data_IF_104528916738
#
_entry.id   IF_104528916738
#
_cell.length_a   1.000
_cell.length_b   1.000
_cell.length_c   1.000
_cell.angle_alpha   90.00
_cell.angle_beta   90.00
_cell.angle_gamma   90.00
#
_symmetry.space_group_name_H-M   'P 1'
#
loop_
_entity.id
_entity.type
_entity.pdbx_description
1 polymer ?
#
# COMPACT_ATOMS: atom_id res chain seq x y z
N UNK A 1 15.73 -63.48 46.65
CA UNK A 1 16.60 -62.20 46.59
C UNK A 1 15.99 -61.49 45.59
N UNK A 2 15.48 -60.17 45.71
CA UNK A 2 14.86 -59.36 44.63
C UNK A 2 16.23 -58.90 43.95
N UNK A 3 16.18 -58.68 42.51
CA UNK A 3 16.92 -57.86 41.56
C UNK A 3 16.44 -57.00 41.81
N UNK A 4 17.91 -55.61 42.24
CA UNK A 4 17.81 -54.45 42.04
C UNK A 4 17.64 -53.83 40.58
N UNK A 5 16.28 -52.77 40.70
CA UNK A 5 16.18 -52.57 38.96
C UNK A 5 17.23 -51.39 38.66
N UNK A 6 17.78 -51.41 37.62
CA UNK A 6 18.62 -50.93 36.86
C UNK A 6 18.46 -49.08 37.10
N UNK A 7 19.28 -48.16 37.96
CA UNK A 7 19.63 -46.72 38.14
C UNK A 7 20.37 -46.08 36.55
N UNK A 8 20.09 -46.88 35.47
CA UNK A 8 20.82 -46.40 34.16
C UNK A 8 19.52 -45.63 33.48
N UNK A 9 18.27 -45.90 33.69
CA UNK A 9 16.87 -45.34 33.27
C UNK A 9 16.89 -43.95 33.09
N UNK A 10 16.61 -43.62 34.89
CA UNK A 10 16.83 -42.27 35.51
C UNK A 10 17.97 -41.03 34.74
N UNK A 11 18.96 -41.40 34.19
CA UNK A 11 20.22 -40.96 33.60
C UNK A 11 19.80 -40.46 32.36
N UNK A 12 19.50 -41.62 31.47
CA UNK A 12 19.07 -41.74 29.97
C UNK A 12 17.82 -40.34 29.82
N UNK A 13 16.42 -40.48 31.15
CA UNK A 13 15.94 -39.44 30.62
C UNK A 13 16.13 -38.51 31.30
N UNK A 14 17.07 -37.97 32.41
CA UNK A 14 17.97 -36.45 32.29
C UNK A 14 18.53 -36.48 31.20
N UNK A 15 19.25 -37.06 30.48
CA UNK A 15 19.52 -36.34 29.30
C UNK A 15 19.01 -36.11 28.02
N UNK A 16 17.67 -36.93 27.93
CA UNK A 16 16.84 -36.55 27.19
C UNK A 16 16.13 -35.72 27.22
N UNK A 17 15.31 -35.13 28.56
CA UNK A 17 15.28 -34.27 28.97
C UNK A 17 16.06 -32.51 29.14
N UNK A 18 17.39 -32.63 29.26
CA UNK A 18 17.96 -31.73 28.98
C UNK A 18 18.08 -31.08 27.76
N UNK A 19 18.31 -31.95 26.69
CA UNK A 19 18.45 -32.37 25.33
C UNK A 19 16.98 -31.09 24.67
N UNK A 20 15.98 -31.84 25.04
CA UNK A 20 14.09 -31.30 24.86
C UNK A 20 14.61 -29.89 25.36
N UNK A 21 14.54 -29.52 26.44
CA UNK A 21 14.92 -27.83 27.37
C UNK A 21 16.21 -27.35 26.28
N UNK A 22 17.00 -27.88 25.72
CA UNK A 22 17.57 -26.97 25.03
C UNK A 22 17.56 -26.63 23.31
N UNK A 23 16.39 -27.95 22.67
CA UNK A 23 15.72 -27.68 21.88
C UNK A 23 14.87 -26.70 21.71
N UNK A 24 13.68 -26.47 22.85
CA UNK A 24 12.68 -25.83 22.94
C UNK A 24 13.30 -24.23 23.17
N UNK A 25 14.66 -24.20 24.41
CA UNK A 25 14.74 -22.91 24.36
C UNK A 25 15.91 -22.59 22.63
N UNK A 26 15.79 -23.17 21.91
CA UNK A 26 16.68 -23.13 20.53
C UNK A 26 15.21 -22.40 19.39
N UNK A 27 14.33 -23.22 19.92
CA UNK A 27 12.80 -22.91 19.27
C UNK A 27 12.45 -21.36 19.73
N UNK A 28 12.01 -21.34 20.61
CA UNK A 28 12.20 -20.01 21.44
C UNK A 28 12.96 -18.17 20.90
N UNK A 29 14.24 -19.18 20.53
CA UNK A 29 15.03 -18.10 20.23
C UNK A 29 15.14 -18.19 18.56
N UNK A 30 14.21 -18.68 17.51
CA UNK A 30 13.73 -18.86 16.13
C UNK A 30 12.67 -17.82 16.42
N UNK A 31 12.30 -18.31 17.27
CA UNK A 31 10.75 -17.17 17.15
C UNK A 31 10.64 -16.22 17.67
N UNK A 32 11.89 -15.93 18.68
CA UNK A 32 12.12 -14.81 18.74
C UNK A 32 12.97 -13.71 18.01
N UNK A 33 13.76 -13.93 17.61
CA UNK A 33 14.40 -13.23 16.38
C UNK A 33 13.92 -13.04 15.47
N UNK A 34 12.84 -13.91 14.73
CA UNK A 34 11.75 -13.70 13.69
C UNK A 34 10.92 -12.77 13.87
N UNK A 35 10.50 -12.98 15.20
CA UNK A 35 9.47 -11.74 15.68
C UNK A 35 10.25 -10.08 15.92
N UNK A 36 11.44 -10.12 16.32
CA UNK A 36 12.12 -8.47 16.02
C UNK A 36 12.23 -8.77 14.82
N UNK A 37 12.63 -9.16 13.99
CA UNK A 37 12.97 -9.36 12.48
C UNK A 37 11.79 -8.32 11.98
N UNK A 38 10.47 -9.48 11.89
CA UNK A 38 9.05 -8.57 11.62
C UNK A 38 9.27 -7.80 12.11
N UNK A 39 9.14 -7.35 13.40
CA UNK A 39 8.65 -5.73 14.07
C UNK A 39 9.65 -4.69 13.49
N UNK A 40 10.76 -4.98 13.42
CA UNK A 40 11.88 -4.01 12.78
C UNK A 40 11.58 -3.85 11.24
N UNK A 41 11.40 -4.82 9.95
CA UNK A 41 10.79 -4.19 8.99
C UNK A 41 9.82 -3.53 8.61
N UNK A 42 8.46 -4.14 9.85
CA UNK A 42 6.95 -3.56 9.87
C UNK A 42 7.23 -1.96 10.22
N UNK A 43 8.14 -1.39 11.18
CA UNK A 43 8.85 -0.22 11.62
C UNK A 43 9.06 0.32 9.88
N UNK A 44 10.26 0.31 9.48
CA UNK A 44 10.91 0.65 8.23
C UNK A 44 9.94 0.82 7.29
N UNK A 45 8.83 -0.19 7.12
CA UNK A 45 8.11 -0.19 5.96
C UNK A 45 6.98 0.66 6.21
N UNK A 46 6.70 1.20 7.98
CA UNK A 46 6.11 2.16 8.38
C UNK A 46 6.38 3.09 8.04
N UNK A 47 7.84 3.93 8.66
CA UNK A 47 8.51 4.67 7.92
C UNK A 47 8.81 5.15 6.84
N UNK A 48 9.26 4.28 5.44
CA UNK A 48 8.80 4.78 4.13
C UNK A 48 7.62 5.08 3.81
N UNK A 49 6.44 4.72 4.07
CA UNK A 49 4.83 4.82 3.80
C UNK A 49 4.35 6.48 4.77
N UNK A 50 4.85 6.42 5.66
CA UNK A 50 4.40 7.83 6.15
C UNK A 50 5.50 9.30 5.20
N UNK A 51 6.76 8.66 5.42
CA UNK A 51 7.45 9.73 4.02
C UNK A 51 7.05 9.79 2.57
N UNK A 52 6.28 9.08 2.30
CA UNK A 52 5.57 8.77 0.84
C UNK A 52 4.80 9.57 0.98
N UNK A 53 3.76 9.24 1.82
CA UNK A 53 2.68 9.74 1.94
C UNK A 53 2.80 11.54 2.31
N UNK A 54 3.41 11.77 3.51
CA UNK A 54 4.13 13.66 3.56
C UNK A 54 4.27 14.00 2.33
N UNK A 55 4.81 12.95 1.33
CA UNK A 55 5.89 13.83 0.34
C UNK A 55 4.78 13.75 -0.53
N UNK A 56 3.71 12.96 -0.57
CA UNK A 56 2.79 13.27 -2.05
C UNK A 56 1.72 13.84 -1.63
N UNK A 57 1.19 14.30 -0.55
CA UNK A 57 0.74 14.72 0.24
C UNK A 57 0.78 16.34 -0.03
N UNK A 58 2.40 16.62 0.10
CA UNK A 58 2.85 17.73 -0.32
C UNK A 58 2.52 18.51 -1.62
N UNK A 59 2.96 17.46 -2.40
CA UNK A 59 2.67 17.79 -4.06
C UNK A 59 1.35 17.75 -4.36
N UNK A 60 0.10 17.37 -3.98
CA UNK A 60 -1.17 17.25 -3.68
C UNK A 60 -1.42 18.33 -4.87
N UNK A 61 -1.47 19.99 -4.84
CA UNK A 61 -1.62 20.95 -5.80
C UNK A 61 -1.59 20.58 -6.99
N UNK A 62 0.11 19.95 -7.13
CA UNK A 62 0.62 19.98 -8.83
C UNK A 62 -0.26 18.48 -9.22
N UNK A 63 -0.54 17.77 -9.12
CA UNK A 63 -1.67 16.69 -9.22
C UNK A 63 -2.81 17.85 -9.72
N UNK A 64 -3.34 18.21 -8.91
CA UNK A 64 -4.82 18.82 -9.71
C UNK A 64 -4.12 19.80 -10.58
N UNK A 65 -3.49 21.13 -10.72
CA UNK A 65 -3.01 21.68 -11.23
C UNK A 65 -2.96 20.87 -12.77
N UNK A 66 -1.93 19.77 -12.65
CA UNK A 66 -1.71 19.05 -14.33
C UNK A 66 -3.40 18.27 -14.63
N UNK A 67 -4.25 17.76 -14.06
CA UNK A 67 -5.48 17.28 -14.10
C UNK A 67 -5.95 18.34 -14.70
N UNK A 68 -6.42 19.74 -14.46
CA UNK A 68 -6.80 20.93 -15.04
C UNK A 68 -6.41 20.96 -16.24
N UNK A 69 -5.03 21.06 -16.42
CA UNK A 69 -4.04 21.48 -17.20
C UNK A 69 -4.40 20.58 -18.65
N UNK A 70 -4.45 19.14 -18.77
CA UNK A 70 -4.84 18.00 -19.32
C UNK A 70 -5.93 18.03 -19.72
N UNK A 71 -7.65 18.28 -19.09
CA UNK A 71 -8.55 18.46 -19.58
C UNK A 71 -8.99 19.62 -20.27
N UNK A 72 -8.04 20.71 -19.96
CA UNK A 72 -8.29 21.89 -20.86
C UNK A 72 -7.54 21.77 -21.87
N UNK A 73 -6.28 21.31 -22.27
CA UNK A 73 -6.09 20.89 -23.13
C UNK A 73 -6.95 20.03 -24.12
N UNK A 74 -7.23 18.69 -23.82
CA UNK A 74 -8.19 17.91 -24.87
C UNK A 74 -9.66 18.75 -25.15
N UNK A 75 -10.23 19.79 -24.02
CA UNK A 75 -11.31 20.94 -24.19
C UNK A 75 -10.90 21.31 -25.88
N UNK A 76 -10.25 21.76 -25.57
CA UNK A 76 -9.52 22.39 -26.69
C UNK A 76 -9.73 22.03 -28.32
N UNK A 77 -8.57 21.21 -28.48
CA UNK A 77 -9.08 20.07 -29.20
C UNK A 77 -10.70 19.86 -30.11
N UNK A 78 -11.23 19.76 -29.09
CA UNK A 78 -12.69 18.81 -29.35
C UNK A 78 -13.51 20.06 -29.18
N UNK A 79 -13.29 21.76 -29.39
CA UNK A 79 -13.78 22.71 -29.28
C UNK A 79 -14.97 22.98 -30.51
N UNK A 80 -15.77 23.50 -30.76
CA UNK A 80 -16.64 23.79 -31.81
C UNK A 80 -17.26 22.56 -32.47
N UNK A 81 -17.10 21.51 -31.87
CA UNK A 81 -17.92 20.11 -32.30
C UNK A 81 -19.41 19.64 -31.84
N UNK A 82 -19.92 19.81 -32.55
CA UNK A 82 -21.46 20.08 -31.81
C UNK A 82 -21.68 18.73 -31.69
N UNK A 83 -22.31 18.01 -29.88
CA UNK A 83 -22.47 17.07 -29.49
C UNK A 83 -23.88 16.99 -28.56
N UNK A 84 -24.50 16.69 -29.23
CA UNK A 84 -25.94 16.75 -28.76
C UNK A 84 -26.75 17.83 -28.48
N UNK A 85 -26.38 19.19 -29.43
CA UNK A 85 -26.53 20.48 -28.56
C UNK A 85 -25.47 21.11 -27.47
N UNK A 86 -24.48 20.14 -27.27
CA UNK A 86 -23.66 20.79 -26.37
C UNK A 86 -22.37 20.99 -27.18
N UNK A 87 -21.24 22.16 -26.76
CA UNK A 87 -20.01 21.80 -27.16
C UNK A 87 -19.36 20.72 -26.57
N UNK A 88 -18.47 19.47 -27.24
CA UNK A 88 -18.06 18.91 -27.53
C UNK A 88 -17.13 18.93 -26.23
N UNK A 89 -16.22 20.12 -26.41
CA UNK A 89 -14.51 20.49 -25.54
C UNK A 89 -15.10 20.53 -23.71
N UNK A 90 -16.46 21.01 -23.59
CA UNK A 90 -17.02 21.49 -22.49
C UNK A 90 -17.51 20.29 -21.88
N UNK A 91 -17.83 18.87 -22.64
CA UNK A 91 -18.66 17.55 -22.36
C UNK A 91 -16.64 16.39 -21.80
N UNK A 92 -15.87 16.98 -22.83
CA UNK A 92 -14.71 16.16 -22.69
C UNK A 92 -13.90 16.87 -21.37
N UNK A 93 -14.13 18.18 -21.09
CA UNK A 93 -13.28 18.63 -19.90
C UNK A 93 -14.21 17.65 -18.42
N UNK A 94 -15.32 18.05 -18.93
CA UNK A 94 -16.18 17.33 -17.75
C UNK A 94 -15.76 15.88 -17.15
N UNK A 95 -15.97 15.71 -18.24
CA UNK A 95 -15.70 13.86 -18.33
C UNK A 95 -14.19 13.36 -17.87
N UNK A 96 -13.58 14.25 -18.59
CA UNK A 96 -11.42 14.00 -18.02
C UNK A 96 -11.68 14.45 -16.65
N UNK A 97 -11.71 15.55 -16.13
CA UNK A 97 -12.11 16.28 -14.38
C UNK A 97 -12.86 14.59 -13.57
N UNK A 98 -13.73 14.54 -13.67
CA UNK A 98 -14.28 13.71 -12.82
C UNK A 98 -13.28 12.56 -12.78
N UNK A 99 -13.27 11.71 -14.27
CA UNK A 99 -12.52 10.34 -14.19
C UNK A 99 -11.10 9.97 -13.85
N UNK A 100 -10.02 11.44 -13.76
CA UNK A 100 -9.24 11.92 -13.45
C UNK A 100 -8.78 12.27 -12.32
N UNK A 101 -9.86 12.77 -11.54
CA UNK A 101 -9.30 13.24 -10.05
C UNK A 101 -9.98 12.09 -9.12
N UNK A 102 -10.86 11.23 -9.64
CA UNK A 102 -10.99 10.56 -8.46
C UNK A 102 -10.11 8.90 -8.64
N UNK A 103 -9.08 8.95 -8.73
CA UNK A 103 -8.05 7.99 -8.46
C UNK A 103 -7.15 8.85 -7.70
N UNK A 104 -7.20 10.20 -7.51
CA UNK A 104 -6.20 11.15 -6.58
C UNK A 104 -6.59 10.88 -5.30
N UNK A 105 -8.31 11.75 -5.74
CA UNK A 105 -8.77 11.66 -4.51
C UNK A 105 -8.55 10.29 -2.84
N UNK A 106 -9.17 9.22 -4.04
CA UNK A 106 -9.09 7.69 -2.81
C UNK A 106 -7.75 7.98 -2.82
N UNK A 107 -6.58 8.15 -3.66
CA UNK A 107 -5.70 8.08 -3.22
C UNK A 107 -4.86 9.24 -1.86
N UNK A 108 -5.02 10.15 -2.03
CA UNK A 108 -5.29 11.24 -1.27
C UNK A 108 -5.56 10.75 0.29
N UNK A 109 -7.34 10.32 0.17
CA UNK A 109 -7.55 10.19 1.38
C UNK A 109 -7.05 8.71 2.10
N UNK A 110 -6.11 7.48 0.92
CA UNK A 110 -5.62 6.53 1.62
C UNK A 110 -4.55 6.94 2.40
N UNK A 111 -3.90 7.78 2.10
CA UNK A 111 -2.38 8.60 2.52
C UNK A 111 -2.65 8.97 3.67
N UNK A 112 -3.90 9.83 3.81
CA UNK A 112 -4.13 10.12 4.85
C UNK A 112 -4.21 9.66 5.94
N UNK A 113 -4.87 8.54 5.51
CA UNK A 113 -5.10 7.60 6.68
C UNK A 113 -3.76 7.02 7.03
N UNK A 114 -2.81 7.28 6.71
CA UNK A 114 -1.26 6.41 7.22
C UNK A 114 -0.84 7.39 8.07
N UNK A 115 -0.96 8.28 7.39
CA UNK A 115 -0.58 9.98 8.46
C UNK A 115 -1.54 10.09 9.84
N UNK A 116 -2.87 10.06 9.68
CA UNK A 116 -3.35 10.32 10.71
C UNK A 116 -3.78 8.72 12.21
N UNK A 117 -3.88 7.49 11.33
CA UNK A 117 -4.18 6.47 11.68
C UNK A 117 -5.42 6.07 11.66
N UNK A 118 -6.23 7.13 11.20
CA UNK A 118 -8.45 6.89 10.98
C UNK A 118 -8.53 7.26 9.72
N UNK A 119 -9.74 6.57 9.36
CA UNK A 119 -10.29 6.84 8.38
C UNK A 119 -11.88 8.39 8.94
N UNK A 120 -11.67 9.15 8.75
CA UNK A 120 -12.22 10.55 8.84
C UNK A 120 -14.02 10.22 9.59
N UNK A 121 -14.53 11.53 9.70
CA UNK A 121 -15.77 11.27 10.09
C UNK A 121 -16.99 10.84 9.10
N UNK A 122 -18.08 10.16 9.70
CA UNK A 122 -19.11 9.86 8.83
C UNK A 122 -19.60 10.34 7.47
N UNK A 123 -19.39 11.52 7.52
CA UNK A 123 -19.36 12.39 6.41
C UNK A 123 -18.07 11.85 5.34
N UNK A 124 -17.10 11.88 5.54
CA UNK A 124 -15.77 11.63 5.23
C UNK A 124 -15.93 10.00 4.23
N UNK A 125 -16.55 9.11 5.22
CA UNK A 125 -16.82 7.93 4.82
C UNK A 125 -18.05 7.57 4.12
N UNK A 126 -19.31 8.49 4.01
CA UNK A 126 -20.02 8.16 2.56
C UNK A 126 -19.42 8.92 1.10
N UNK A 127 -18.61 10.51 1.64
CA UNK A 127 -17.76 10.57 0.28
C UNK A 127 -16.85 9.52 -0.05
N UNK A 128 -16.04 9.06 0.78
CA UNK A 128 -15.34 7.89 0.43
C UNK A 128 -15.85 6.68 -0.43
N UNK A 129 -17.25 6.66 0.36
CA UNK A 129 -17.92 5.16 -0.87
C UNK A 129 -18.54 5.77 -1.52
N UNK A 130 -18.90 6.93 -1.98
CA UNK A 130 -19.47 7.19 -3.30
C UNK A 130 -18.13 7.43 -3.97
N UNK A 131 -16.94 8.02 -3.55
CA UNK A 131 -15.50 7.74 -4.34
C UNK A 131 -15.50 6.55 -4.98
N UNK A 132 -15.12 5.57 -4.33
CA UNK A 132 -15.20 3.81 -4.29
C UNK A 132 -15.84 3.50 -5.22
N UNK A 133 -17.29 4.15 -5.27
CA UNK A 133 -18.90 3.29 -6.44
C UNK A 133 -18.42 3.91 -7.29
N UNK A 134 -17.80 5.20 -7.44
CA UNK A 134 -17.89 5.84 -8.82
C UNK A 134 -16.54 5.06 -9.77
N UNK A 135 -15.51 5.28 -8.73
CA UNK A 135 -14.38 4.12 -9.18
C UNK A 135 -14.64 3.09 -9.77
N UNK A 136 -15.46 2.18 -9.00
CA UNK A 136 -15.85 0.93 -9.55
C UNK A 136 -16.16 0.82 -10.75
N UNK A 137 -17.22 2.08 -11.12
CA UNK A 137 -18.01 2.61 -12.90
C UNK A 137 -16.97 2.02 -13.85
N UNK A 138 -15.70 2.60 -13.51
CA UNK A 138 -14.75 2.45 -14.90
C UNK A 138 -13.92 1.49 -15.07
N UNK A 139 -14.19 1.17 -16.29
CA UNK A 139 -13.40 0.25 -16.77
C UNK A 139 -11.93 -0.27 -16.10
N UNK A 140 -11.12 -1.40 -16.46
CA UNK A 140 -9.73 -1.42 -15.76
C UNK A 140 -9.04 -0.82 -16.95
N UNK A 141 -9.05 -0.50 -18.01
CA UNK A 141 -7.54 0.30 -18.99
C UNK A 141 -8.05 1.95 -18.58
N UNK A 142 -9.94 2.30 -18.43
CA UNK A 142 -9.55 3.74 -17.82
C UNK A 142 -9.10 3.51 -16.19
N UNK A 143 -9.54 3.21 -15.42
CA UNK A 143 -8.75 2.68 -13.90
C UNK A 143 -7.38 3.30 -13.98
N UNK A 144 -6.59 1.89 -15.20
CA UNK A 144 -4.63 2.01 -15.04
C UNK A 144 -4.67 3.65 -15.97
N UNK A 145 -5.55 4.04 -16.82
CA UNK A 145 -5.08 5.11 -17.48
C UNK A 145 -4.74 6.20 -16.63
N UNK A 146 -6.16 6.34 -15.77
CA UNK A 146 -6.11 7.67 -15.03
C UNK A 146 -5.50 7.58 -14.12
N UNK A 147 -5.33 6.58 -13.17
CA UNK A 147 -4.22 6.06 -11.71
C UNK A 147 -3.28 6.74 -12.34
N UNK A 148 -2.30 5.76 -13.58
CA UNK A 148 -0.97 6.04 -13.96
C UNK A 148 -0.30 7.58 -14.18
N UNK A 149 -1.26 7.81 -15.13
CA UNK A 149 -0.90 9.48 -15.57
C UNK A 149 -1.11 10.33 -14.47
N UNK A 150 -2.11 10.52 -13.49
CA UNK A 150 -2.18 11.25 -12.61
C UNK A 150 -1.87 11.07 -11.32
N UNK A 151 -1.42 9.83 -11.16
CA UNK A 151 -1.08 9.45 -9.49
C UNK A 151 0.03 8.85 -8.98
N UNK A 152 0.75 7.94 -9.99
CA UNK A 152 1.45 6.93 -9.85
C UNK A 152 3.11 7.91 -10.71
N UNK A 153 2.82 8.19 -11.95
CA UNK A 153 3.63 8.81 -12.53
C UNK A 153 4.60 9.84 -12.07
N UNK A 154 4.09 10.97 -11.33
CA UNK A 154 4.32 12.22 -11.20
C UNK A 154 4.68 11.93 -9.67
N UNK A 155 3.99 10.50 -8.67
CA UNK A 155 5.28 10.35 -7.42
C UNK A 155 5.96 9.83 -7.94
N UNK A 156 6.55 9.35 -8.86
CA UNK A 156 7.56 8.29 -9.08
C UNK A 156 8.91 8.79 -9.86
N UNK A 157 8.15 10.31 -10.49
CA UNK A 157 8.90 11.64 -10.77
C UNK A 157 9.64 12.24 -9.49
N UNK A 158 8.95 12.25 -8.56
CA UNK A 158 9.49 12.99 -7.57
C UNK A 158 9.89 12.15 -6.80
N UNK A 159 10.12 10.90 -6.29
CA UNK A 159 11.02 9.75 -5.60
C UNK A 159 11.88 9.97 -6.64
N UNK A 160 12.28 9.85 -7.74
CA UNK A 160 13.40 10.09 -8.69
C UNK A 160 14.48 11.28 -8.54
N UNK A 161 13.55 12.10 -8.53
CA UNK A 161 14.18 13.82 -8.03
C UNK A 161 14.48 13.78 -6.96
N UNK A 162 13.83 13.31 -5.35
CA UNK A 162 14.83 13.36 -4.25
C UNK A 162 15.43 11.78 -4.06
N UNK A 163 16.26 10.97 -5.13
CA UNK A 163 17.25 10.49 -5.30
C UNK A 163 18.44 11.36 -5.70
N UNK A 164 17.86 11.68 -7.04
CA UNK A 164 19.23 12.44 -7.71
C UNK A 164 19.78 13.61 -6.39
N UNK A 165 18.67 14.37 -6.17
CA UNK A 165 19.04 15.74 -5.07
C UNK A 165 19.12 15.30 -3.46
N UNK A 166 19.07 13.89 -2.69
CA UNK A 166 18.73 13.24 -2.08
C UNK A 166 19.80 13.13 -1.06
N UNK A 167 20.48 13.58 0.26
CA UNK A 167 21.24 13.43 1.28
C UNK A 167 21.46 11.35 0.74
N UNK A 168 22.89 10.91 1.57
CA UNK A 168 22.74 9.23 2.00
C UNK A 168 21.72 8.60 2.26
N UNK A 169 21.35 9.40 3.12
CA UNK A 169 20.31 8.89 3.69
C UNK A 169 18.96 8.55 3.21
N UNK A 170 18.70 9.68 2.76
CA UNK A 170 17.26 9.35 1.70
C UNK A 170 17.42 8.50 0.68
N UNK A 171 18.69 8.38 -0.22
CA UNK A 171 18.92 7.97 -1.05
C UNK A 171 18.51 6.37 -1.08
N UNK A 172 18.91 5.59 0.59
CA UNK A 172 18.62 4.45 0.97
C UNK A 172 17.18 4.29 1.67
N UNK A 173 16.57 5.26 1.49
CA UNK A 173 15.06 4.70 1.92
C UNK A 173 14.46 4.67 0.50
N UNK A 174 14.73 5.52 -0.69
CA UNK A 174 14.24 5.76 -2.03
C UNK A 174 13.43 4.46 -2.45
N UNK A 175 14.67 3.30 -2.97
CA UNK A 175 14.10 2.07 -3.06
C UNK A 175 13.09 1.48 -2.58
N UNK A 176 13.37 1.84 -1.28
CA UNK A 176 11.96 0.69 -0.36
C UNK A 176 10.54 2.00 -0.49
N UNK A 177 10.83 2.91 -0.60
CA UNK A 177 9.30 4.07 -0.74
C UNK A 177 8.95 3.76 -2.30
N UNK A 178 9.87 3.63 -3.33
CA UNK A 178 9.13 3.29 -4.45
C UNK A 178 8.40 2.06 -4.42
N UNK A 179 9.09 0.13 -4.12
CA UNK A 179 8.16 -0.12 -4.28
C UNK A 179 7.15 -0.43 -3.23
N UNK A 180 6.95 0.29 -2.46
CA UNK A 180 5.73 0.91 -1.33
C UNK A 180 4.79 1.41 -2.09
N UNK A 181 5.27 2.43 -3.03
CA UNK A 181 4.08 3.31 -3.75
C UNK A 181 3.42 2.62 -4.96
N UNK A 182 4.71 1.67 -5.35
CA UNK A 182 4.54 0.48 -6.69
C UNK A 182 2.52 -0.25 -6.00
N UNK A 183 3.04 -0.73 -4.93
CA UNK A 183 2.40 -1.60 -4.47
C UNK A 183 0.87 -1.09 -3.95
N UNK A 184 0.96 0.16 -3.75
CA UNK A 184 0.17 1.05 -2.98
C UNK A 184 -1.07 1.47 -4.44
N UNK A 185 -0.12 1.65 -5.46
CA UNK A 185 -0.75 1.89 -6.71
C UNK A 185 -1.17 0.69 -7.48
N UNK A 186 -0.67 -0.44 -7.29
CA UNK A 186 -1.46 -1.39 -7.49
C UNK A 186 -3.01 -2.15 -6.74
N UNK A 187 -2.83 -1.86 -5.77
CA UNK A 187 -3.96 -1.52 -4.92
C UNK A 187 -4.91 -0.79 -5.22
N UNK A 188 -4.52 -0.16 -5.48
CA UNK A 188 -5.49 1.20 -5.64
C UNK A 188 -6.15 0.92 -6.72
N UNK A 189 -5.62 0.28 -8.19
CA UNK A 189 -6.49 -0.27 -9.11
C UNK A 189 -7.22 -1.32 -9.07
N UNK A 190 -6.82 -2.35 -8.22
CA UNK A 190 -7.82 -3.38 -8.00
C UNK A 190 -8.75 -3.72 -6.99
N UNK A 191 -8.17 -2.98 -5.49
CA UNK A 191 -8.97 -3.03 -4.57
C UNK A 191 -8.82 -1.92 -3.70
N UNK A 192 -9.09 -0.72 -3.57
CA UNK A 192 -8.70 0.36 -3.25
C UNK A 192 -9.22 0.19 -1.87
N UNK A 193 -10.02 -0.24 -1.60
CA UNK A 193 -11.09 -0.56 0.01
C UNK A 193 -10.43 -1.20 0.68
N UNK A 194 -9.38 -1.86 0.44
CA UNK A 194 -8.00 -2.66 1.33
C UNK A 194 -7.27 -1.45 1.84
N UNK A 195 -6.96 -0.16 0.89
CA UNK A 195 -5.82 0.62 1.80
C UNK A 195 -6.17 1.67 2.92
N UNK A 196 -7.90 1.64 2.99
CA UNK A 196 -8.47 2.21 4.27
C UNK A 196 -8.73 1.09 5.58
N UNK A 197 -8.47 -0.08 4.96
CA UNK A 197 -8.19 -1.39 6.11
C UNK A 197 -7.12 -1.66 6.77
N UNK A 198 -6.06 -1.73 5.64
CA UNK A 198 -4.88 -2.39 5.97
C UNK A 198 -4.11 -1.44 4.89
N UNK A 199 -3.73 -0.18 5.27
CA UNK A 199 -3.17 1.32 4.59
C UNK A 199 -1.25 0.99 4.08
N UNK A 200 -0.78 0.11 4.81
CA UNK A 200 0.32 -0.31 4.54
C UNK A 200 0.50 -1.75 3.95
N UNK A 201 1.01 -1.69 2.67
CA UNK A 201 0.93 -2.76 1.93
C UNK A 201 2.03 -3.81 2.62
N UNK A 202 1.72 -5.10 3.07
CA UNK A 202 2.86 -6.20 3.90
C UNK A 202 3.08 -6.93 2.62
N UNK A 203 4.81 -7.24 2.51
CA UNK A 203 5.19 -7.69 1.47
C UNK A 203 4.88 -9.05 1.67
N UNK A 204 4.00 -9.78 2.10
CA UNK A 204 3.65 -11.20 2.00
C UNK A 204 1.89 -11.76 1.62
N UNK A 205 1.59 -12.09 0.35
CA UNK A 205 1.33 -12.41 -0.30
C UNK A 205 1.57 -14.20 -0.78
N UNK A 206 1.79 -14.90 0.05
CA UNK A 206 2.44 -16.75 -0.01
C UNK A 206 2.26 -17.07 0.68
N UNK A 207 3.14 -16.46 2.01
CA UNK A 207 3.11 -17.47 3.47
C UNK A 207 1.88 -17.64 4.08
N UNK A 208 0.74 -17.08 4.17
CA UNK A 208 -0.28 -17.68 4.89
C UNK A 208 -1.38 -18.39 4.28
N UNK A 209 -0.67 -18.59 2.80
CA UNK A 209 -2.10 -20.04 2.13
C UNK A 209 -1.09 -21.33 2.71
N UNK A 210 -0.22 -21.49 3.61
CA UNK A 210 -0.08 -23.07 4.12
C UNK A 210 -0.88 -23.60 5.18
N UNK A 211 -0.99 -22.17 5.89
CA UNK A 211 -1.65 -22.47 7.22
C UNK A 211 -3.12 -22.34 7.43
N UNK A 212 -3.64 -22.14 5.87
CA UNK A 212 -5.07 -21.91 6.29
C UNK A 212 -5.89 -22.80 5.40
N UNK A 213 -4.54 -23.82 4.83
CA UNK A 213 -5.38 -25.21 3.97
C UNK A 213 -5.10 -26.92 5.19
N UNK A 214 -4.22 -26.20 6.39
CA UNK A 214 -4.24 -27.40 7.29
C UNK A 214 -5.38 -27.47 8.63
N UNK A 215 -6.71 -26.18 8.17
CA UNK A 215 -7.89 -26.45 8.75
C UNK A 215 -9.06 -26.36 8.23
N UNK A 216 -9.49 -26.92 6.64
CA UNK A 216 -10.27 -27.65 6.36
C UNK A 216 -10.12 -28.71 6.02
#
# INVERSE_FOLDING_TARGET
MPRPLPFYTGLIFRGALGKALRFLRLIDFIFTSLYNYIRSRLNRDRTCMVFLAATLLSITPIFYYRIHADATRMARHARGVAFFGRDLGEVVRKNMLASRFLPVSLAIHALGVIMTGRVGHAVHHALLNTDLFQYSLLSQSERFAATYETFFLPGAMCLAFLYADGNARLRRMIPRAYELLTRFYLRLLREPETLFSNPIPHRLSRTIRLTRRRHN
#
